data_IF_596852847390
#
_entry.id   IF_596852847390
#
_cell.length_a   1.000
_cell.length_b   1.000
_cell.length_c   1.000
_cell.angle_alpha   90.00
_cell.angle_beta   90.00
_cell.angle_gamma   90.00
#
_symmetry.space_group_name_H-M   'P 1'
#
loop_
_entity.id
_entity.type
_entity.pdbx_description
1 polymer ?
#
# COMPACT_ATOMS: atom_id res chain seq x y z
N UNK A 1 -23.34 -7.54 2.06
CA UNK A 1 -23.07 -9.13 2.83
C UNK A 1 -22.43 -8.95 3.91
N UNK A 2 -20.80 -8.40 3.46
CA UNK A 2 -20.02 -8.11 4.56
C UNK A 2 -20.03 -7.48 5.69
N UNK A 3 -20.43 -6.35 5.67
CA UNK A 3 -20.80 -4.89 6.22
C UNK A 3 -22.49 -5.21 7.32
N UNK A 4 -23.45 -5.90 6.40
CA UNK A 4 -24.61 -6.51 7.19
C UNK A 4 -24.03 -7.55 8.27
N UNK A 5 -23.57 -8.59 7.93
CA UNK A 5 -23.48 -9.74 8.05
C UNK A 5 -22.46 -9.37 9.94
N UNK A 6 -21.35 -8.50 9.50
CA UNK A 6 -20.62 -8.26 10.82
C UNK A 6 -20.17 -6.92 10.99
N UNK A 7 -21.21 -6.31 10.74
CA UNK A 7 -21.35 -4.49 11.76
C UNK A 7 -21.45 -4.78 12.99
N UNK A 8 -21.49 -6.01 13.96
CA UNK A 8 -20.88 -5.47 15.32
C UNK A 8 -19.57 -6.24 15.86
N UNK A 9 -18.86 -6.58 14.43
CA UNK A 9 -17.55 -6.78 14.99
C UNK A 9 -16.49 -5.45 14.58
N UNK A 10 -15.54 -5.29 16.11
CA UNK A 10 -15.49 -3.64 16.51
C UNK A 10 -13.85 -4.04 15.76
N UNK A 11 -13.09 -5.20 15.07
CA UNK A 11 -12.09 -5.15 14.90
C UNK A 11 -11.95 -5.16 13.39
N UNK A 12 -12.92 -5.15 12.61
CA UNK A 12 -12.96 -5.21 10.93
C UNK A 12 -12.19 -3.93 10.47
N UNK A 13 -11.75 -3.73 9.50
CA UNK A 13 -11.25 -3.16 8.10
C UNK A 13 -11.58 -3.50 7.04
N UNK A 14 -12.02 -2.38 6.35
CA UNK A 14 -12.68 -2.64 5.22
C UNK A 14 -11.72 -1.98 4.13
N UNK A 15 -11.21 -2.90 3.02
CA UNK A 15 -10.51 -2.26 1.83
C UNK A 15 -11.80 -2.40 0.45
N UNK A 16 -12.37 -1.14 0.20
CA UNK A 16 -12.84 -1.00 -1.04
C UNK A 16 -12.57 -1.43 -2.55
N UNK A 17 -11.42 -1.25 -2.41
CA UNK A 17 -11.02 -1.35 -3.75
C UNK A 17 -9.18 -1.51 -3.87
N UNK A 18 -9.14 -2.60 -4.53
CA UNK A 18 -7.50 -2.84 -4.88
C UNK A 18 -6.92 -2.24 -5.67
N UNK A 19 -6.21 -1.69 -6.03
CA UNK A 19 -4.87 -0.97 -7.00
C UNK A 19 -5.55 -0.85 -8.02
N UNK A 20 -6.71 0.17 -8.02
CA UNK A 20 -7.42 0.61 -9.21
C UNK A 20 -6.48 0.92 -10.17
N UNK A 21 -6.32 1.03 -11.17
CA UNK A 21 -5.23 1.01 -12.39
C UNK A 21 -5.87 1.59 -13.88
N UNK A 22 -5.36 1.79 -14.78
CA UNK A 22 -5.40 2.29 -16.51
C UNK A 22 -6.44 1.41 -16.93
N UNK A 23 -6.80 0.03 -16.53
CA UNK A 23 -7.46 -0.61 -17.64
C UNK A 23 -9.06 -0.78 -17.49
N UNK A 24 -9.56 0.25 -18.47
CA UNK A 24 -10.67 0.40 -18.56
C UNK A 24 -11.22 -0.82 -19.68
N UNK A 25 -10.57 -1.44 -20.85
CA UNK A 25 -11.15 -1.91 -21.92
C UNK A 25 -9.59 -3.40 -21.95
N UNK A 26 -9.96 -4.10 -21.54
CA UNK A 26 -9.29 -5.33 -22.20
C UNK A 26 -9.31 -5.95 -23.30
N UNK A 27 -8.84 -5.85 -24.35
CA UNK A 27 -8.88 -6.25 -25.51
C UNK A 27 -8.06 -7.17 -26.28
N UNK A 28 -7.40 -7.37 -25.66
CA UNK A 28 -6.24 -8.87 -25.77
C UNK A 28 -6.72 -9.84 -24.63
N UNK A 29 -7.83 -11.29 -24.99
CA UNK A 29 -7.41 -11.86 -24.06
C UNK A 29 -6.14 -13.11 -23.42
N UNK A 30 -5.21 -13.14 -24.55
CA UNK A 30 -4.00 -13.34 -23.94
C UNK A 30 -3.15 -12.56 -23.19
N UNK A 31 -3.66 -11.22 -23.01
CA UNK A 31 -2.70 -10.53 -22.53
C UNK A 31 -3.49 -9.57 -21.42
N UNK A 32 -4.63 -9.56 -20.79
CA UNK A 32 -5.42 -9.23 -19.70
C UNK A 32 -4.81 -8.70 -19.26
N UNK A 33 -3.89 -7.82 -19.15
CA UNK A 33 -2.89 -6.68 -18.57
C UNK A 33 -2.52 -5.83 -19.43
N UNK A 34 -2.65 -5.90 -20.73
CA UNK A 34 -2.53 -5.09 -21.53
C UNK A 34 -3.93 -3.96 -21.71
N UNK A 35 -3.54 -2.36 -21.14
CA UNK A 35 -4.61 -2.16 -21.91
C UNK A 35 -4.75 -1.40 -23.46
N UNK A 36 -5.86 -1.31 -24.22
CA UNK A 36 -5.71 -0.92 -25.49
C UNK A 36 -6.12 0.78 -26.17
N UNK A 37 -6.60 1.63 -24.60
CA UNK A 37 -6.22 2.67 -24.47
C UNK A 37 -5.98 3.43 -22.82
N UNK A 38 -5.87 4.57 -23.10
CA UNK A 38 -4.36 5.07 -22.27
C UNK A 38 -5.95 5.90 -21.42
N UNK A 39 -6.64 4.84 -20.87
CA UNK A 39 -7.88 6.18 -19.79
C UNK A 39 -7.38 5.56 -18.38
N UNK A 40 -6.54 6.29 -17.88
CA UNK A 40 -6.24 6.55 -16.28
C UNK A 40 -7.11 6.64 -15.43
N UNK A 41 -7.76 5.67 -14.74
CA UNK A 41 -8.27 5.71 -13.45
C UNK A 41 -7.81 6.95 -12.57
N UNK A 42 -8.85 7.88 -12.54
CA UNK A 42 -8.66 9.39 -11.88
C UNK A 42 -8.93 9.03 -10.48
N UNK A 43 -8.98 10.00 -9.32
CA UNK A 43 -9.27 9.91 -8.41
C UNK A 43 -10.57 10.44 -8.36
N UNK A 44 -11.30 11.39 -9.06
CA UNK A 44 -12.37 11.25 -9.18
C UNK A 44 -12.98 10.16 -9.42
N UNK A 45 -13.07 9.58 -9.91
CA UNK A 45 -13.47 8.02 -10.24
C UNK A 45 -13.33 7.16 -9.34
N UNK A 46 -12.78 7.10 -8.83
CA UNK A 46 -12.52 6.20 -6.97
C UNK A 46 -13.19 7.23 -6.02
N UNK A 47 -13.07 8.49 -6.14
CA UNK A 47 -13.90 8.96 -5.03
C UNK A 47 -15.47 8.80 -5.50
N UNK A 48 -15.86 9.17 -6.51
CA UNK A 48 -17.09 8.36 -7.27
C UNK A 48 -17.97 7.40 -6.85
N UNK A 49 -16.92 6.35 -6.97
CA UNK A 49 -16.76 4.76 -6.37
C UNK A 49 -17.09 4.43 -5.03
N UNK A 50 -16.39 5.50 -4.07
CA UNK A 50 -16.09 5.49 -2.59
C UNK A 50 -17.29 5.87 -2.13
N UNK A 51 -17.81 7.16 -2.70
CA UNK A 51 -18.73 7.78 -2.17
C UNK A 51 -20.34 7.07 -2.58
N UNK A 52 -20.23 5.39 -3.17
CA UNK A 52 -21.45 5.03 -3.23
C UNK A 52 -21.17 4.05 -2.38
N UNK A 53 -19.99 3.39 -2.24
CA UNK A 53 -20.04 2.19 -1.59
C UNK A 53 -19.78 2.43 0.11
N UNK A 54 -19.38 3.63 0.76
CA UNK A 54 -18.99 3.80 2.07
C UNK A 54 -20.18 3.71 2.59
N UNK A 55 -21.27 4.82 2.39
CA UNK A 55 -22.59 4.94 2.64
C UNK A 55 -23.26 3.64 3.33
N UNK A 56 -23.06 2.71 2.14
CA UNK A 56 -23.90 1.44 2.73
C UNK A 56 -23.35 0.64 3.29
N UNK A 57 -21.71 0.57 3.55
CA UNK A 57 -21.06 0.24 5.01
C UNK A 57 -21.59 0.89 6.26
N UNK A 58 -21.59 1.71 6.46
CA UNK A 58 -22.19 3.02 7.41
C UNK A 58 -23.45 2.60 7.85
N UNK A 59 -24.57 2.30 7.19
CA UNK A 59 -26.05 2.45 7.02
C UNK A 59 -25.91 0.89 7.91
N UNK A 60 -25.15 -0.33 7.47
CA UNK A 60 -25.58 -1.09 8.35
C UNK A 60 -24.44 -1.38 10.00
N UNK A 61 -23.52 -0.54 10.16
CA UNK A 61 -23.51 -0.18 11.16
C UNK A 61 -24.47 0.64 11.90
N UNK A 62 -24.81 1.68 11.63
CA UNK A 62 -25.66 2.62 12.36
C UNK A 62 -26.57 1.49 12.73
N UNK A 63 -27.49 0.99 11.43
CA UNK A 63 -28.78 -0.09 11.69
C UNK A 63 -28.28 -0.40 13.22
N UNK A 64 -27.48 -0.78 13.93
CA UNK A 64 -26.94 -2.39 15.12
C UNK A 64 -26.61 -1.23 16.10
N UNK A 65 -26.44 0.01 16.11
CA UNK A 65 -25.60 1.08 17.18
C UNK A 65 -24.61 1.22 17.38
N UNK A 66 -23.82 0.59 16.05
CA UNK A 66 -22.12 0.35 16.48
C UNK A 66 -21.87 2.07 15.72
N UNK A 67 -20.58 2.19 16.17
CA UNK A 67 -19.48 3.02 15.35
C UNK A 67 -19.01 2.70 13.97
N UNK A 68 -18.88 3.84 13.01
CA UNK A 68 -18.81 3.12 11.42
C UNK A 68 -16.94 3.10 11.65
N UNK A 69 -16.51 1.25 11.14
CA UNK A 69 -15.36 0.76 10.46
C UNK A 69 -14.10 1.86 9.84
N UNK A 70 -13.33 1.05 9.99
CA UNK A 70 -12.19 2.03 9.13
C UNK A 70 -12.24 1.36 7.70
N UNK A 71 -12.56 2.55 6.95
CA UNK A 71 -12.79 2.10 5.35
C UNK A 71 -11.59 2.53 4.72
N UNK A 72 -10.63 1.91 4.12
CA UNK A 72 -9.55 2.04 3.28
C UNK A 72 -9.98 2.61 1.87
N UNK A 73 -9.85 3.08 0.83
CA UNK A 73 -9.78 3.65 -0.43
C UNK A 73 -8.74 3.21 -1.16
N UNK A 74 -8.71 2.97 -1.80
CA UNK A 74 -7.67 2.90 -2.87
C UNK A 74 -7.39 4.28 -3.62
N UNK A 75 -6.25 4.01 -4.05
CA UNK A 75 -5.56 5.25 -4.75
C UNK A 75 -5.10 5.36 -5.99
N UNK A 76 -5.40 5.92 -7.09
CA UNK A 76 -4.41 5.62 -8.43
C UNK A 76 -3.41 5.05 -8.76
N UNK A 77 -2.93 4.67 -9.82
CA UNK A 77 -2.23 3.52 -10.36
C UNK A 77 -1.31 2.83 -9.38
N UNK A 78 -2.29 1.23 -9.19
CA UNK A 78 -1.96 0.47 -8.15
C UNK A 78 -1.76 1.10 -6.67
N UNK A 79 -2.67 1.85 -6.48
CA UNK A 79 -2.37 2.60 -4.68
C UNK A 79 -1.08 3.48 -4.38
N UNK A 80 -0.57 3.75 -5.50
CA UNK A 80 0.67 4.63 -5.69
C UNK A 80 0.92 5.92 -5.59
N UNK A 81 -0.42 6.54 -6.15
CA UNK A 81 -0.60 8.02 -6.22
C UNK A 81 -1.49 8.34 -4.55
N UNK A 82 -1.19 8.17 -3.53
CA UNK A 82 -1.85 8.91 -2.36
C UNK A 82 -2.27 9.94 -2.52
N UNK A 83 -1.18 10.99 -2.86
CA UNK A 83 -1.59 12.35 -3.04
C UNK A 83 -2.53 12.83 -4.11
N UNK A 84 -3.34 11.95 -4.30
CA UNK A 84 -3.89 12.38 -5.96
C UNK A 84 -5.26 13.32 -5.55
N UNK A 85 -5.54 12.91 -3.84
CA UNK A 85 -6.46 13.78 -3.29
C UNK A 85 -6.67 14.89 -3.05
N UNK A 86 -5.12 15.01 -2.64
CA UNK A 86 -4.58 17.18 -2.31
C UNK A 86 -4.07 17.70 -3.64
N UNK A 87 -4.02 17.10 -5.10
CA UNK A 87 -3.32 16.95 -6.13
C UNK A 87 -4.29 17.47 -7.41
N UNK A 88 -4.20 18.43 -8.08
CA UNK A 88 -5.01 18.66 -9.06
C UNK A 88 -3.82 17.80 -10.83
N UNK A 89 -4.36 16.71 -11.21
CA UNK A 89 -3.80 15.86 -12.11
C UNK A 89 -3.61 14.92 -10.92
N UNK A 90 -2.16 14.14 -11.83
CA UNK A 90 -1.67 12.68 -11.56
C UNK A 90 0.18 12.76 -11.77
N UNK A 91 0.66 12.70 -11.26
CA UNK A 91 2.01 12.66 -11.02
C UNK A 91 2.29 11.25 -11.99
N UNK A 92 1.81 10.92 -12.86
CA UNK A 92 2.60 9.65 -13.38
C UNK A 92 3.80 10.60 -14.91
N UNK A 93 4.85 9.24 -14.23
CA UNK A 93 5.79 9.41 -14.99
C UNK A 93 6.68 10.61 -15.36
N UNK A 94 6.55 11.77 -15.10
CA UNK A 94 7.24 12.60 -15.32
C UNK A 94 8.17 13.56 -14.01
N UNK A 95 9.05 12.58 -13.10
CA UNK A 95 9.44 13.20 -12.44
C UNK A 95 8.96 13.71 -10.97
N UNK A 96 9.66 13.84 -10.04
CA UNK A 96 9.82 14.49 -8.89
C UNK A 96 9.42 16.11 -9.13
N UNK A 97 9.67 16.67 -10.12
CA UNK A 97 9.31 18.55 -9.92
C UNK A 97 7.73 18.96 -10.80
N UNK A 98 7.66 17.59 -11.36
CA UNK A 98 6.25 17.84 -12.20
C UNK A 98 5.43 18.04 -10.85
N UNK A 99 5.31 16.74 -10.27
CA UNK A 99 4.76 16.59 -8.98
C UNK A 99 4.72 17.59 -8.08
N UNK A 100 5.48 18.31 -7.76
CA UNK A 100 5.93 19.55 -7.11
C UNK A 100 5.09 20.42 -7.48
N UNK A 101 5.44 20.97 -9.05
CA UNK A 101 4.43 22.08 -9.61
C UNK A 101 3.11 21.44 -10.08
N UNK A 102 2.40 20.46 -9.44
CA UNK A 102 1.00 20.41 -9.95
C UNK A 102 -0.02 21.18 -9.04
N UNK A 103 -1.04 22.02 -9.20
CA UNK A 103 -1.70 22.63 -8.01
C UNK A 103 -2.09 22.22 -6.94
N UNK A 104 -2.20 22.22 -5.62
CA UNK A 104 -2.92 21.97 -4.35
C UNK A 104 -4.13 21.99 -4.88
N UNK A 105 -5.04 20.97 -3.99
CA UNK A 105 -6.36 21.34 -3.88
C UNK A 105 -7.06 20.02 -2.98
N UNK A 106 -8.00 20.08 -1.99
CA UNK A 106 -8.78 19.47 -1.46
C UNK A 106 -9.82 18.72 -1.55
N UNK A 107 -9.60 17.44 -1.84
CA UNK A 107 -10.54 16.59 -2.60
C UNK A 107 -10.66 15.35 -1.93
N UNK A 108 -10.24 15.40 -0.36
CA UNK A 108 -10.52 14.03 0.16
C UNK A 108 -12.05 13.59 0.19
N UNK A 109 -11.97 12.58 0.66
CA UNK A 109 -13.71 12.15 0.65
C UNK A 109 -14.20 12.89 2.14
N UNK A 110 -15.06 12.93 2.41
CA UNK A 110 -16.01 13.47 4.02
C UNK A 110 -16.57 12.62 4.86
N UNK A 111 -16.01 11.34 4.64
CA UNK A 111 -16.63 10.67 5.83
C UNK A 111 -15.48 10.32 7.05
N UNK A 112 -16.29 10.10 8.33
CA UNK A 112 -15.18 9.71 9.22
C UNK A 112 -14.44 8.29 9.14
N UNK A 113 -13.62 7.88 9.72
CA UNK A 113 -12.58 6.85 9.93
C UNK A 113 -11.58 6.62 8.33
N UNK A 114 -11.44 7.02 7.01
CA UNK A 114 -11.47 6.65 6.08
C UNK A 114 -9.96 6.37 6.10
N UNK A 115 -8.97 5.84 5.71
CA UNK A 115 -7.77 6.13 5.68
C UNK A 115 -7.64 5.61 3.64
N UNK A 116 -6.27 5.81 3.32
CA UNK A 116 -5.51 6.13 1.47
C UNK A 116 -5.33 4.58 1.93
N UNK A 117 -5.13 3.94 0.72
CA UNK A 117 -4.61 2.28 0.37
C UNK A 117 -3.06 3.33 -0.31
N UNK A 118 -1.69 2.76 0.14
CA UNK A 118 -0.42 2.80 -0.62
C UNK A 118 -0.08 1.36 -0.50
N UNK A 119 0.43 1.03 -1.71
CA UNK A 119 1.39 -0.01 -2.06
C UNK A 119 2.54 0.10 -2.84
N UNK A 120 3.60 -0.27 -2.42
CA UNK A 120 4.79 -0.11 -2.81
C UNK A 120 5.74 -1.65 -2.73
N UNK A 121 6.76 -1.83 -4.07
CA UNK A 121 7.57 -2.86 -4.22
C UNK A 121 9.47 -2.08 -4.30
N UNK A 122 10.30 -2.58 -3.54
CA UNK A 122 11.53 -2.07 -3.62
C UNK A 122 12.39 -1.96 -4.69
N UNK A 123 11.74 -3.44 -5.79
CA UNK A 123 12.08 -3.34 -7.04
C UNK A 123 12.51 -2.27 -7.68
N UNK A 124 10.51 -1.21 -7.97
CA UNK A 124 10.65 -0.74 -8.94
C UNK A 124 10.63 1.03 -7.88
N UNK A 125 10.23 0.40 -6.60
CA UNK A 125 9.58 2.06 -5.95
C UNK A 125 11.08 2.35 -4.88
N UNK A 126 12.31 2.92 -5.38
CA UNK A 126 12.73 3.08 -4.54
C UNK A 126 14.00 4.62 -5.58
N UNK A 127 14.47 4.99 -4.36
CA UNK A 127 15.50 6.48 -4.55
C UNK A 127 16.03 5.99 -6.16
N UNK A 128 16.27 6.86 -7.21
CA UNK A 128 17.18 6.85 -8.23
C UNK A 128 16.84 5.74 -9.08
N UNK A 129 15.69 5.45 -8.80
CA UNK A 129 14.78 4.23 -10.01
C UNK A 129 14.80 5.00 -11.62
N UNK A 130 15.61 4.22 -12.98
CA UNK A 130 15.18 4.52 -13.91
C UNK A 130 14.42 3.95 -14.94
N UNK A 131 13.42 4.73 -15.22
CA UNK A 131 12.93 3.81 -16.31
C UNK A 131 12.66 4.78 -17.87
N UNK A 132 12.56 4.08 -18.69
CA UNK A 132 12.41 4.50 -20.16
C UNK A 132 13.38 6.00 -19.92
N UNK A 133 14.90 6.02 -19.49
CA UNK A 133 15.65 7.01 -19.55
C UNK A 133 15.44 8.29 -18.51
N UNK A 134 14.08 8.00 -17.84
CA UNK A 134 13.66 9.04 -16.61
C UNK A 134 14.36 8.33 -15.41
N UNK A 135 15.35 9.36 -14.90
CA UNK A 135 15.36 9.47 -13.28
C UNK A 135 14.60 9.26 -12.41
N UNK A 136 14.37 8.76 -11.05
CA UNK A 136 13.64 9.23 -10.11
C UNK A 136 11.74 9.29 -11.05
N UNK A 137 11.65 8.30 -12.32
CA UNK A 137 10.62 8.01 -12.66
C UNK A 137 9.12 8.39 -11.79
N UNK A 138 9.53 7.38 -10.83
CA UNK A 138 8.86 7.44 -9.29
C UNK A 138 9.57 7.83 -8.31
N UNK A 139 10.06 9.08 -7.80
CA UNK A 139 10.16 9.34 -6.31
C UNK A 139 8.76 9.17 -5.34
N UNK A 140 8.37 7.61 -5.74
CA UNK A 140 7.47 7.93 -4.54
C UNK A 140 7.80 8.15 -2.89
N UNK A 141 8.75 7.65 -2.67
CA UNK A 141 9.43 7.85 -1.47
C UNK A 141 9.15 9.68 -0.89
N UNK A 142 9.49 10.00 -1.64
CA UNK A 142 9.90 11.70 -1.71
C UNK A 142 8.00 12.11 -1.11
N UNK A 143 7.43 12.29 -2.32
CA UNK A 143 5.75 12.32 -1.91
C UNK A 143 5.10 11.61 -0.78
N UNK A 144 5.56 10.41 -0.53
CA UNK A 144 4.67 9.99 0.48
C UNK A 144 5.12 10.66 1.68
N UNK A 145 6.57 10.73 1.86
CA UNK A 145 7.30 11.54 3.39
C UNK A 145 6.15 12.87 3.17
N UNK A 146 6.02 14.01 1.98
CA UNK A 146 4.96 14.71 2.05
C UNK A 146 3.67 14.90 2.42
N UNK A 147 3.08 13.29 1.93
CA UNK A 147 1.74 13.46 2.29
C UNK A 147 1.45 13.19 3.90
N UNK A 148 2.29 11.97 4.85
CA UNK A 148 2.54 11.58 5.88
C UNK A 148 2.12 13.13 6.68
N UNK A 149 1.17 13.02 7.81
CA UNK A 149 0.90 13.92 8.18
C UNK A 149 -0.12 15.12 7.95
N UNK A 150 -0.52 14.52 6.49
CA UNK A 150 -1.66 15.67 5.83
C UNK A 150 -3.00 14.85 5.00
N UNK A 151 -3.29 13.07 5.45
CA UNK A 151 -3.53 12.49 5.10
C UNK A 151 -3.80 10.75 6.08
N UNK A 152 -4.80 10.23 6.30
CA UNK A 152 -4.44 8.68 7.25
C UNK A 152 -4.41 7.91 6.31
N UNK A 153 -2.78 7.48 6.05
CA UNK A 153 -1.93 6.47 4.81
C UNK A 153 -2.44 5.20 5.71
N UNK A 154 -2.59 4.57 4.98
CA UNK A 154 -2.47 2.37 5.37
C UNK A 154 -1.48 1.69 4.51
N UNK A 155 -0.45 1.59 4.60
CA UNK A 155 0.15 0.41 3.45
C UNK A 155 -0.37 -0.89 3.12
N UNK A 156 -1.27 -1.41 2.71
CA UNK A 156 -2.12 -2.30 2.23
C UNK A 156 -1.30 -3.01 1.48
N UNK A 157 -0.31 -3.30 1.50
CA UNK A 157 0.27 -4.00 0.12
C UNK A 157 1.91 -3.55 0.45
N UNK A 158 2.31 -4.25 0.67
CA UNK A 158 3.69 -4.13 0.14
C UNK A 158 4.92 -5.82 -0.04
N UNK A 159 5.65 -6.09 -1.02
CA UNK A 159 6.43 -7.11 -0.89
C UNK A 159 8.03 -6.97 -1.05
N UNK A 160 9.09 -7.46 -0.85
CA UNK A 160 10.54 -7.24 -1.02
C UNK A 160 10.51 -7.22 -2.09
N UNK A 161 9.93 -7.57 -3.34
CA UNK A 161 10.51 -7.40 -4.55
C UNK A 161 9.99 -6.97 -5.37
N UNK A 162 10.32 -7.15 -6.55
CA UNK A 162 9.61 -6.16 -8.28
C UNK A 162 8.33 -6.68 -8.17
N UNK A 163 7.58 -5.71 -8.69
CA UNK A 163 5.87 -5.43 -8.37
C UNK A 163 5.46 -6.78 -8.87
N UNK A 164 5.60 -7.67 -9.44
CA UNK A 164 5.06 -8.97 -9.84
C UNK A 164 5.26 -10.10 -9.17
N UNK A 165 6.21 -9.93 -8.07
CA UNK A 165 6.24 -10.51 -6.43
C UNK A 165 7.26 -11.41 -6.77
N UNK A 166 7.94 -11.07 -7.82
CA UNK A 166 9.09 -12.37 -8.30
C UNK A 166 10.47 -11.02 -8.11
N UNK A 167 11.53 -12.11 -8.49
CA UNK A 167 12.79 -11.04 -8.61
C UNK A 167 13.71 -11.02 -7.44
N UNK A 168 14.75 -10.24 -7.28
CA UNK A 168 15.46 -10.37 -6.16
C UNK A 168 14.43 -9.78 -4.85
N UNK A 169 15.17 -9.96 -4.00
CA UNK A 169 14.76 -9.86 -2.54
C UNK A 169 15.98 -8.20 -2.24
N UNK A 170 14.63 -6.93 -2.13
CA UNK A 170 15.38 -5.61 -1.99
C UNK A 170 15.35 -5.45 -0.34
N UNK A 171 16.27 -6.29 0.74
CA UNK A 171 15.92 -5.77 2.16
C UNK A 171 16.25 -4.41 2.79
N UNK A 172 17.68 -3.41 1.88
CA UNK A 172 18.17 -2.60 2.03
C UNK A 172 17.14 -1.27 2.09
N UNK A 173 16.49 -1.61 0.52
CA UNK A 173 15.35 -0.49 0.24
C UNK A 173 14.15 -0.75 1.06
N UNK A 174 13.83 -2.08 0.97
CA UNK A 174 12.54 -2.32 1.99
C UNK A 174 12.78 -1.57 3.44
N UNK A 175 14.01 -1.88 3.96
CA UNK A 175 14.02 -1.44 5.39
C UNK A 175 14.09 0.59 5.43
N UNK A 176 14.46 1.31 4.30
CA UNK A 176 13.99 2.57 4.10
C UNK A 176 12.59 2.35 4.30
N UNK A 177 11.84 2.22 3.10
CA UNK A 177 10.83 2.17 3.56
C UNK A 177 10.04 1.85 4.79
N UNK A 178 10.19 0.93 5.17
CA UNK A 178 9.47 0.63 6.94
C UNK A 178 10.25 1.70 7.88
N UNK A 179 11.55 2.26 7.71
CA UNK A 179 12.02 2.82 8.56
C UNK A 179 10.64 4.56 8.57
N UNK A 180 10.45 4.89 7.35
CA UNK A 180 9.43 6.00 6.94
C UNK A 180 8.11 5.53 7.40
N UNK A 181 7.42 4.19 7.28
CA UNK A 181 6.45 3.92 7.87
C UNK A 181 6.40 4.20 9.37
N UNK A 182 7.66 3.95 10.00
CA UNK A 182 7.67 3.71 10.92
C UNK A 182 7.13 4.91 12.43
N UNK A 183 7.13 6.27 11.66
CA UNK A 183 6.88 7.46 12.36
C UNK A 183 8.57 7.80 12.54
N UNK A 184 9.29 7.33 12.08
CA UNK A 184 10.80 7.98 12.89
C UNK A 184 11.13 9.05 12.06
N UNK A 185 10.17 9.57 10.80
CA UNK A 185 10.98 11.02 10.42
C UNK A 185 9.87 12.24 10.84
N UNK A 186 10.50 12.51 12.14
CA UNK A 186 10.53 14.15 12.60
C UNK A 186 9.04 14.45 12.68
N UNK A 187 8.50 13.14 13.55
CA UNK A 187 7.25 13.44 14.16
C UNK A 187 6.29 13.10 13.22
N UNK A 188 6.32 12.61 11.65
CA UNK A 188 5.37 12.13 10.97
C UNK A 188 4.90 11.00 11.72
N UNK A 189 3.53 10.84 10.62
CA UNK A 189 2.61 9.79 11.09
C UNK A 189 3.29 8.44 11.26
N UNK A 190 2.86 7.57 12.00
CA UNK A 190 2.77 6.24 12.32
C UNK A 190 2.00 5.08 11.18
N UNK A 191 2.65 4.45 10.42
CA UNK A 191 1.89 4.01 9.27
C UNK A 191 1.64 2.14 9.97
N UNK A 192 0.18 1.82 9.41
CA UNK A 192 0.69 0.46 9.34
C UNK A 192 0.49 -0.58 8.48
N UNK A 193 1.12 -1.63 8.56
CA UNK A 193 1.29 -2.45 7.02
C UNK A 193 0.62 -3.57 6.71
N UNK A 194 0.41 -4.46 5.55
CA UNK A 194 0.51 -5.31 5.39
C UNK A 194 1.51 -6.26 4.52
N UNK A 195 2.27 -7.05 4.77
CA UNK A 195 3.08 -7.90 3.28
C UNK A 195 2.18 -8.60 2.24
N UNK A 196 2.64 -8.73 1.35
CA UNK A 196 2.34 -9.54 0.00
C UNK A 196 3.73 -10.40 -0.08
N UNK A 197 3.37 -11.91 0.16
CA UNK A 197 2.16 -12.25 0.49
C UNK A 197 2.43 -13.44 1.74
N UNK A 198 1.54 -13.81 2.74
CA UNK A 198 1.24 -15.00 3.22
C UNK A 198 1.13 -16.12 2.95
N UNK A 199 1.65 -16.14 1.98
CA UNK A 199 1.50 -17.92 1.08
C UNK A 199 2.68 -18.90 0.47
N UNK A 200 2.19 -20.28 0.38
CA UNK A 200 3.51 -20.82 0.23
C UNK A 200 3.65 -20.77 -1.45
N UNK A 201 3.30 -20.17 -2.59
CA UNK A 201 3.89 -19.99 -3.74
C UNK A 201 5.06 -20.00 -4.46
N UNK A 202 5.28 -20.22 -5.33
CA UNK A 202 6.90 -20.19 -6.14
C UNK A 202 7.00 -19.03 -6.24
N UNK A 203 6.67 -17.62 -5.70
CA UNK A 203 7.46 -16.57 -5.19
C UNK A 203 8.16 -16.11 -4.26
N UNK A 204 9.17 -15.23 -5.11
CA UNK A 204 9.92 -14.52 -3.81
C UNK A 204 9.63 -13.80 -2.97
N UNK A 205 8.28 -13.44 -2.95
CA UNK A 205 7.41 -12.50 -2.46
C UNK A 205 6.55 -13.53 -1.08
N UNK A 206 6.78 -14.91 -1.44
CA UNK A 206 5.75 -15.43 -0.83
C UNK A 206 6.90 -15.82 0.99
N UNK A 207 5.69 -15.52 1.66
CA UNK A 207 6.63 -15.98 3.40
C UNK A 207 6.84 -17.00 3.48
N UNK A 208 5.89 -18.10 2.64
CA UNK A 208 6.44 -20.09 3.31
C UNK A 208 6.74 -20.16 2.07
N UNK A 209 7.56 -21.36 2.58
CA UNK A 209 7.92 -22.44 1.22
C UNK A 209 7.32 -23.02 0.80
N UNK A 210 7.63 -23.65 -0.74
CA UNK A 210 6.08 -24.68 -1.06
C UNK A 210 5.99 -25.54 -0.62
N UNK A 211 4.68 -25.68 -0.23
CA UNK A 211 4.19 -27.25 0.67
C UNK A 211 4.00 -27.06 2.09
N UNK A 212 4.47 -25.85 2.36
CA UNK A 212 4.40 -25.67 3.33
C UNK A 212 2.89 -25.27 4.45
N UNK A 213 2.01 -24.72 3.77
CA UNK A 213 0.23 -24.21 3.84
C UNK A 213 -0.25 -25.96 3.41
N UNK A 214 0.35 -27.01 2.89
CA UNK A 214 -0.30 -28.58 2.79
C UNK A 214 0.34 -28.96 4.14
N UNK A 215 1.41 -29.10 4.63
CA UNK A 215 2.22 -29.58 5.96
C UNK A 215 1.55 -28.84 6.98
N UNK A 216 1.10 -28.05 7.10
CA UNK A 216 0.89 -26.85 8.15
C UNK A 216 1.76 -26.65 8.66
N UNK A 217 2.98 -26.47 8.09
CA UNK A 217 4.46 -26.06 8.97
C UNK A 217 4.87 -24.94 8.50
N UNK A 218 4.30 -23.65 9.64
CA UNK A 218 4.46 -22.53 9.78
C UNK A 218 5.40 -21.89 9.71
N UNK A 219 6.64 -22.91 10.22
CA UNK A 219 7.97 -22.53 10.07
C UNK A 219 8.36 -22.34 9.25
N UNK A 220 8.29 -23.21 8.37
CA UNK A 220 9.09 -23.08 7.11
C UNK A 220 8.92 -22.32 5.87
N UNK A 221 9.95 -21.01 6.46
CA UNK A 221 9.86 -19.64 5.91
C UNK A 221 10.78 -19.51 5.03
N UNK A 222 10.20 -19.02 4.15
CA UNK A 222 11.34 -18.03 2.93
C UNK A 222 12.28 -16.84 3.78
N UNK A 223 13.10 -16.37 2.41
CA UNK A 223 13.90 -15.56 2.88
C UNK A 223 12.72 -14.28 3.39
N UNK A 224 12.26 -14.04 2.69
CA UNK A 224 10.59 -12.86 2.53
C UNK A 224 10.14 -13.01 3.70
N UNK A 225 9.60 -14.24 4.06
CA UNK A 225 9.00 -14.49 5.52
C UNK A 225 9.85 -14.95 6.51
N UNK A 226 11.45 -14.61 6.41
CA UNK A 226 11.90 -15.07 7.60
C UNK A 226 12.61 -13.19 8.07
N UNK A 227 12.34 -12.44 6.95
CA UNK A 227 12.32 -10.67 6.99
C UNK A 227 10.95 -10.58 7.88
N UNK A 228 10.20 -10.84 7.25
CA UNK A 228 8.86 -9.92 7.69
C UNK A 228 8.59 -10.59 9.27
N UNK A 229 8.53 -12.04 9.63
CA UNK A 229 8.80 -12.48 10.61
C UNK A 229 9.35 -11.89 11.99
N UNK A 230 10.67 -10.99 11.58
CA UNK A 230 11.39 -10.22 12.20
C UNK A 230 10.98 -8.80 12.71
N UNK A 231 10.88 -8.12 11.24
CA UNK A 231 9.78 -7.21 11.73
C UNK A 231 8.80 -6.99 12.47
N UNK A 232 7.94 -8.11 12.13
CA UNK A 232 6.70 -8.09 12.87
C UNK A 232 6.92 -8.24 14.27
N UNK A 233 8.08 -9.27 14.87
CA UNK A 233 8.64 -9.59 15.98
C UNK A 233 9.23 -7.93 16.94
N UNK A 234 9.65 -6.59 15.92
CA UNK A 234 9.93 -5.72 16.57
C UNK A 234 8.93 -4.84 16.54
N UNK A 235 8.00 -5.09 15.82
CA UNK A 235 6.80 -4.00 16.04
C UNK A 235 6.18 -4.55 17.18
N UNK A 236 5.84 -5.84 17.72
CA UNK A 236 5.34 -6.19 18.38
C UNK A 236 6.03 -6.03 20.26
N UNK A 237 6.97 -5.50 20.21
CA UNK A 237 7.78 -5.33 21.16
C UNK A 237 7.68 -3.48 22.23
N UNK A 238 6.49 -3.14 21.31
CA UNK A 238 6.32 -1.65 21.37
C UNK A 238 7.22 -0.63 20.48
N UNK A 239 6.53 0.04 19.86
CA UNK A 239 7.01 0.92 18.20
C UNK A 239 7.29 2.14 19.24
N UNK A 240 7.77 2.52 20.19
CA UNK A 240 8.52 3.79 21.01
C UNK A 240 9.77 3.51 20.98
N UNK A 241 10.23 2.55 20.75
CA UNK A 241 11.63 2.14 20.53
C UNK A 241 12.56 2.18 18.94
N UNK A 242 12.49 3.24 18.53
CA UNK A 242 12.69 3.73 16.82
C UNK A 242 14.42 3.09 16.96
N UNK A 243 14.96 2.54 18.23
CA UNK A 243 16.59 2.23 18.41
C UNK A 243 15.93 0.97 17.74
N UNK A 244 15.47 0.39 18.04
CA UNK A 244 15.71 -0.85 17.11
C UNK A 244 15.05 -1.29 15.75
N UNK A 245 14.89 -0.43 15.22
CA UNK A 245 15.42 -0.37 13.76
C UNK A 245 16.09 0.23 13.10
N UNK A 246 16.56 0.48 14.16
CA UNK A 246 18.13 1.61 14.05
C UNK A 246 19.69 0.46 13.96
N UNK A 247 18.85 -0.28 15.33
CA UNK A 247 19.72 -1.50 16.05
C UNK A 247 19.82 -2.54 15.53
N UNK A 248 18.33 -2.63 14.11
CA UNK A 248 18.51 -3.59 13.35
C UNK A 248 19.28 -3.39 12.47
N UNK A 249 21.05 -3.70 12.64
CA UNK A 249 21.64 -4.00 11.43
C UNK A 249 21.31 -5.79 11.18
N UNK A 250 20.08 -5.99 11.06
CA UNK A 250 19.59 -7.25 10.65
C UNK A 250 19.82 -8.25 9.70
N UNK A 251 21.08 -7.87 9.29
CA UNK A 251 21.73 -8.23 8.37
C UNK A 251 22.87 -8.24 7.91
N UNK A 252 23.89 -7.71 9.04
CA UNK A 252 25.60 -7.61 9.07
C UNK A 252 25.81 -8.61 9.80
N UNK A 253 25.04 -10.04 9.47
CA UNK A 253 26.10 -11.19 9.99
C UNK A 253 25.66 -12.62 8.92
#
# INVERSE_FOLDING_TARGET
>A
FISNKYATKDHLIYEICNEPNNCLEKNNPEKPWECTKDTSVTWEMIAEYANRVIPVIHYEYEAVGAQHPVVIVGTPQWDQLVDACLKEGMCQGNGKDLCDSLPERDARLKFDNIMYAFHFYPGEHHEGFEKDGKKDYYNMYSYIYDVLGRLPVFCSEFGLTNPDGDGPIFIDRTDKWLLLLSGNNAGKQLVSFCNWSFSDNERASSALNPGACAAKNWNDVTVSGDYIKRVLSVVNKGVNDTTVLKESNLYTK
#
